data_IF_577681645196
#
_entry.id   IF_577681645196
#
_cell.length_a   1.000
_cell.length_b   1.000
_cell.length_c   1.000
_cell.angle_alpha   90.00
_cell.angle_beta   90.00
_cell.angle_gamma   90.00
#
_symmetry.space_group_name_H-M   'P 1'
#
loop_
_entity.id
_entity.type
_entity.pdbx_description
1 polymer ?
#
# COMPACT_ATOMS: atom_id res chain seq x y z
N UNK A 1 -42.89 -64.37 26.50
CA UNK A 1 -41.22 -65.01 26.90
C UNK A 1 -40.14 -63.95 27.66
N UNK A 2 -39.34 -64.24 28.15
CA UNK A 2 -38.34 -63.63 29.85
C UNK A 2 -37.93 -62.42 29.01
N UNK A 3 -37.40 -61.51 30.27
CA UNK A 3 -37.06 -60.65 30.78
C UNK A 3 -35.38 -61.14 30.58
N UNK A 4 -34.83 -60.07 30.56
CA UNK A 4 -32.93 -59.54 31.49
C UNK A 4 -32.38 -58.08 31.22
N UNK A 5 -32.44 -57.97 32.27
CA UNK A 5 -31.70 -56.41 32.30
C UNK A 5 -30.21 -56.64 32.96
N UNK A 6 -29.67 -55.63 32.62
CA UNK A 6 -28.40 -55.84 32.65
C UNK A 6 -28.31 -54.15 33.24
N UNK A 7 -27.35 -54.72 34.31
CA UNK A 7 -26.43 -53.07 35.29
C UNK A 7 -25.11 -53.17 34.87
N UNK A 8 -24.39 -52.87 34.54
CA UNK A 8 -23.46 -51.76 34.73
C UNK A 8 -22.83 -50.73 35.58
N UNK A 9 -22.02 -51.35 36.79
CA UNK A 9 -21.09 -50.22 36.81
C UNK A 9 -20.26 -49.44 36.73
N UNK A 10 -20.05 -48.49 36.34
CA UNK A 10 -18.62 -47.72 36.44
C UNK A 10 -18.12 -46.92 37.50
N UNK A 11 -16.93 -47.03 37.65
CA UNK A 11 -15.97 -46.69 38.76
C UNK A 11 -15.21 -45.38 38.65
N UNK A 12 -15.93 -44.34 39.89
CA UNK A 12 -15.14 -43.12 39.97
C UNK A 12 -14.15 -43.30 40.36
N UNK A 13 -13.03 -42.83 39.35
CA UNK A 13 -11.66 -42.30 39.50
C UNK A 13 -11.41 -40.96 39.66
N UNK A 14 -10.64 -41.13 41.42
CA UNK A 14 -10.45 -39.58 41.62
C UNK A 14 -9.38 -39.53 40.89
N UNK A 15 -9.10 -38.04 40.12
CA UNK A 15 -8.09 -37.29 39.42
C UNK A 15 -7.23 -36.31 40.38
N UNK A 16 -5.92 -36.78 40.81
CA UNK A 16 -5.19 -35.42 41.52
C UNK A 16 -4.80 -34.57 40.45
N UNK A 17 -5.42 -33.33 40.91
CA UNK A 17 -4.71 -32.36 40.32
C UNK A 17 -2.78 -31.60 40.90
N UNK A 18 -2.27 -31.61 40.06
CA UNK A 18 -1.05 -31.41 39.95
C UNK A 18 -1.20 -29.79 40.38
N UNK A 19 -0.85 -28.89 41.07
CA UNK A 19 -0.31 -27.76 41.94
C UNK A 19 0.70 -27.48 40.11
N UNK A 20 0.37 -26.39 39.57
CA UNK A 20 1.37 -25.59 38.61
C UNK A 20 1.59 -24.58 39.29
N UNK A 21 3.19 -24.49 39.74
CA UNK A 21 3.86 -23.29 40.19
C UNK A 21 4.13 -22.44 39.13
N UNK A 22 3.27 -21.81 38.80
CA UNK A 22 3.79 -21.32 37.55
C UNK A 22 4.29 -19.52 37.63
N UNK A 23 5.79 -20.15 37.16
CA UNK A 23 7.06 -19.44 37.53
C UNK A 23 6.54 -17.74 36.29
N UNK A 24 6.52 -16.66 36.83
CA UNK A 24 6.07 -15.51 36.48
C UNK A 24 7.62 -15.21 35.16
N UNK A 25 6.81 -15.24 33.74
CA UNK A 25 7.58 -14.87 33.00
C UNK A 25 7.40 -13.42 33.11
N UNK A 26 8.04 -12.36 33.51
CA UNK A 26 7.92 -11.57 33.12
C UNK A 26 7.41 -10.62 31.78
N UNK A 27 6.37 -10.76 31.56
CA UNK A 27 6.01 -10.38 30.01
C UNK A 27 6.25 -9.10 29.70
N UNK A 28 6.72 -8.97 29.34
CA UNK A 28 6.63 -7.31 28.33
C UNK A 28 5.03 -7.41 27.65
N UNK A 29 5.05 -6.12 27.57
CA UNK A 29 3.15 -5.82 27.62
C UNK A 29 3.09 -5.72 25.72
N UNK A 30 2.28 -6.52 25.24
CA UNK A 30 2.44 -6.47 23.65
C UNK A 30 2.71 -5.46 23.19
N UNK A 31 3.31 -4.94 21.78
CA UNK A 31 3.54 -3.28 20.91
C UNK A 31 2.54 -3.18 20.35
N UNK A 32 2.13 -1.90 20.39
CA UNK A 32 0.65 -1.40 19.72
C UNK A 32 0.51 -1.51 18.60
N UNK A 33 1.58 -1.38 17.80
CA UNK A 33 2.23 -1.02 16.65
C UNK A 33 2.80 -2.72 16.16
N UNK A 34 2.73 -3.01 15.54
CA UNK A 34 3.77 -4.15 14.37
C UNK A 34 3.75 -3.68 13.22
N UNK A 35 5.22 -3.48 12.52
CA UNK A 35 5.37 -3.11 11.27
C UNK A 35 6.05 -4.55 10.91
N UNK A 36 6.10 -5.00 9.90
CA UNK A 36 6.51 -6.20 8.88
C UNK A 36 6.98 -5.34 7.55
N UNK A 37 8.34 -5.49 7.57
CA UNK A 37 8.91 -4.46 6.70
C UNK A 37 9.32 -5.41 5.55
N UNK A 38 8.34 -5.54 4.36
CA UNK A 38 8.86 -6.34 2.99
C UNK A 38 10.54 -5.62 2.39
N UNK A 39 10.90 -5.60 2.25
CA UNK A 39 11.79 -4.71 1.36
C UNK A 39 13.08 -5.21 0.82
N UNK A 40 13.75 -5.16 -0.26
CA UNK A 40 14.98 -5.59 -0.85
C UNK A 40 16.21 -4.83 -0.24
N UNK A 41 16.50 -5.16 1.05
CA UNK A 41 17.72 -4.24 1.78
C UNK A 41 18.80 -4.30 1.26
N UNK A 42 19.30 -5.38 0.65
CA UNK A 42 20.59 -6.02 -0.23
C UNK A 42 20.94 -5.22 -0.89
N UNK A 43 19.99 -5.10 -2.06
CA UNK A 43 20.20 -4.45 -3.64
C UNK A 43 20.45 -2.61 -3.00
N UNK A 44 19.76 -2.06 -2.07
CA UNK A 44 20.16 -0.56 -1.24
C UNK A 44 19.44 0.86 -2.53
N UNK A 45 18.62 -0.01 -3.27
CA UNK A 45 17.42 0.76 -3.90
C UNK A 45 16.69 1.75 -2.81
N UNK A 46 16.30 1.00 -1.49
CA UNK A 46 15.27 1.50 -0.94
C UNK A 46 15.90 1.59 0.30
N UNK A 47 16.95 1.67 0.68
CA UNK A 47 17.37 2.33 1.83
C UNK A 47 16.79 3.86 2.74
N UNK A 48 16.63 4.65 1.71
CA UNK A 48 15.32 6.21 2.60
C UNK A 48 14.56 4.90 3.15
N UNK A 49 13.98 3.99 2.75
CA UNK A 49 12.88 4.10 3.73
C UNK A 49 13.36 2.91 4.96
N UNK A 50 14.55 2.07 4.43
CA UNK A 50 14.86 1.16 5.76
C UNK A 50 15.37 2.24 7.15
N UNK A 51 15.97 3.44 6.45
CA UNK A 51 16.27 4.26 7.52
C UNK A 51 15.16 4.65 8.60
N UNK A 52 14.51 5.08 7.27
CA UNK A 52 13.52 5.90 8.02
C UNK A 52 12.32 5.27 8.69
N UNK A 53 12.06 3.86 8.85
CA UNK A 53 11.47 2.81 9.52
C UNK A 53 12.24 2.11 10.96
N UNK A 54 13.77 2.33 10.64
CA UNK A 54 14.73 2.22 11.85
C UNK A 54 14.53 3.04 12.90
N UNK A 55 14.66 4.74 12.69
CA UNK A 55 14.85 5.48 13.08
C UNK A 55 13.09 6.16 13.71
N UNK A 56 12.06 5.80 13.10
CA UNK A 56 10.93 5.79 13.63
C UNK A 56 10.23 4.73 14.74
N UNK A 57 11.04 3.96 14.73
CA UNK A 57 10.84 2.37 15.54
C UNK A 57 11.56 2.80 16.84
N UNK A 58 13.27 3.03 16.44
CA UNK A 58 13.78 3.48 17.62
C UNK A 58 13.06 4.92 18.91
N UNK A 59 12.72 5.64 17.98
CA UNK A 59 11.92 6.66 18.96
C UNK A 59 10.63 6.50 19.32
N UNK A 60 10.27 5.17 19.15
CA UNK A 60 9.02 5.01 19.55
C UNK A 60 8.76 3.19 20.14
N UNK A 61 10.31 2.80 20.96
CA UNK A 61 10.43 1.37 21.20
C UNK A 61 9.85 0.80 22.16
N UNK A 62 9.03 1.36 22.97
CA UNK A 62 7.95 0.63 24.11
C UNK A 62 6.40 0.51 23.60
N UNK A 63 6.40 1.20 22.34
CA UNK A 63 4.98 0.98 21.62
C UNK A 63 4.87 0.16 19.91
N UNK A 64 5.86 -0.01 19.51
CA UNK A 64 6.61 -0.46 18.44
C UNK A 64 7.49 -1.36 18.27
N UNK A 65 7.20 -2.80 16.92
CA UNK A 65 8.04 -3.71 16.92
C UNK A 65 8.25 -3.81 15.50
N UNK A 66 9.24 -3.34 15.31
CA UNK A 66 9.70 -3.55 13.51
C UNK A 66 10.35 -4.90 13.17
N UNK A 67 9.55 -5.54 12.24
CA UNK A 67 10.34 -6.95 11.72
C UNK A 67 10.71 -6.18 10.21
N UNK A 68 11.95 -6.53 9.76
CA UNK A 68 12.35 -6.09 8.52
C UNK A 68 13.09 -7.74 7.90
N UNK A 69 12.15 -7.79 6.71
CA UNK A 69 12.24 -9.09 6.47
C UNK A 69 13.10 -8.64 4.48
N UNK A 70 14.30 -9.10 4.54
CA UNK A 70 14.75 -8.89 3.33
C UNK A 70 14.75 -9.85 2.10
N UNK A 71 13.64 -9.53 1.17
CA UNK A 71 13.31 -10.32 0.33
C UNK A 71 14.50 -10.61 -1.08
N UNK A 72 15.90 -9.72 -0.81
CA UNK A 72 17.04 -10.03 -1.17
C UNK A 72 17.77 -10.95 -0.99
N UNK A 73 17.70 -11.86 0.31
CA UNK A 73 18.42 -13.08 0.62
C UNK A 73 17.24 -14.26 0.51
N UNK A 74 17.77 -14.99 0.67
CA UNK A 74 17.02 -16.60 0.35
C UNK A 74 16.02 -16.32 1.34
N UNK A 75 15.89 -16.84 2.61
CA UNK A 75 15.25 -16.94 3.67
C UNK A 75 13.86 -15.71 3.52
N UNK A 76 14.39 -14.81 3.46
CA UNK A 76 13.49 -13.43 3.34
C UNK A 76 12.93 -13.52 1.67
N UNK A 77 12.96 -14.21 0.92
CA UNK A 77 12.55 -14.20 -0.46
C UNK A 77 11.46 -15.28 -0.35
N UNK A 78 12.34 -16.70 0.37
CA UNK A 78 11.06 -17.13 0.70
C UNK A 78 9.87 -17.27 1.44
N UNK A 79 9.99 -16.66 2.96
CA UNK A 79 9.16 -15.63 3.45
C UNK A 79 7.82 -14.55 2.51
N UNK A 80 8.57 -13.44 2.14
CA UNK A 80 7.71 -13.02 0.90
C UNK A 80 7.07 -13.59 -0.29
N UNK A 81 7.55 -14.71 -0.68
CA UNK A 81 6.31 -16.00 -1.64
C UNK A 81 5.83 -16.11 -1.17
N UNK A 82 5.75 -16.99 0.38
CA UNK A 82 4.87 -17.53 1.23
C UNK A 82 3.66 -17.07 1.22
N UNK A 83 4.32 -15.78 1.59
CA UNK A 83 3.12 -14.45 2.04
C UNK A 83 2.22 -14.09 0.80
N UNK A 84 2.13 -14.45 0.09
CA UNK A 84 1.74 -13.81 -1.13
C UNK A 84 2.29 -12.80 -1.93
N UNK A 85 3.00 -12.38 -1.04
CA UNK A 85 3.58 -10.87 -2.06
C UNK A 85 4.39 -10.71 -3.09
N UNK A 86 4.27 -9.73 -4.25
CA UNK A 86 4.62 -9.84 -5.45
C UNK A 86 5.76 -8.21 -5.46
N UNK A 87 5.69 -7.38 -4.40
CA UNK A 87 6.52 -6.35 -4.40
C UNK A 87 7.04 -6.09 -3.18
N UNK A 88 7.74 -4.93 -3.05
CA UNK A 88 7.98 -4.17 -1.68
C UNK A 88 6.78 -3.96 -1.29
N UNK A 89 6.48 -4.36 -0.01
CA UNK A 89 5.20 -4.31 0.89
C UNK A 89 5.38 -4.16 2.73
N UNK A 90 4.89 -2.89 3.08
CA UNK A 90 4.94 -2.60 4.52
C UNK A 90 3.82 -3.18 5.29
N UNK A 91 3.95 -4.18 5.98
CA UNK A 91 2.31 -4.13 6.76
C UNK A 91 2.15 -3.26 7.85
N UNK A 92 1.34 -2.63 8.78
CA UNK A 92 1.41 -2.23 9.66
C UNK A 92 -0.02 -3.39 10.38
N UNK A 93 0.21 -3.83 11.53
CA UNK A 93 -0.85 -4.47 12.75
C UNK A 93 -1.12 -5.48 11.13
N UNK A 94 -0.83 -5.99 10.70
CA UNK A 94 -1.23 -6.77 9.43
C UNK A 94 -2.07 -6.39 8.05
N UNK A 95 -1.76 -5.02 7.93
CA UNK A 95 -2.55 -4.64 6.93
C UNK A 95 -1.60 -3.68 6.28
N UNK A 96 -2.07 -3.57 4.79
CA UNK A 96 -1.25 -2.26 3.92
C UNK A 96 -1.92 -1.61 3.41
N UNK A 97 -3.14 -1.66 3.96
CA UNK A 97 -4.48 -0.27 3.36
C UNK A 97 -5.06 0.51 4.41
N UNK A 98 -4.60 1.73 4.36
CA UNK A 98 -4.96 2.33 5.23
C UNK A 98 -5.75 3.70 4.90
N UNK A 99 -7.09 4.29 5.88
CA UNK A 99 -7.73 5.63 5.60
C UNK A 99 -6.98 6.85 6.31
N UNK A 100 -6.21 7.67 5.76
CA UNK A 100 -5.52 8.82 6.25
C UNK A 100 -6.23 10.07 5.80
N UNK A 101 -5.92 10.94 6.86
CA UNK A 101 -7.46 11.95 7.23
C UNK A 101 -8.83 12.08 8.12
N UNK A 102 -8.59 13.31 8.83
CA UNK A 102 -9.63 13.20 9.95
C UNK A 102 -11.36 12.58 9.32
N UNK A 103 -12.38 11.71 9.98
CA UNK A 103 -13.29 12.34 10.37
C UNK A 103 -13.76 13.44 11.16
N UNK A 104 -14.50 14.20 10.02
CA UNK A 104 -15.12 15.39 11.29
C UNK A 104 -14.87 16.74 11.18
N UNK A 105 -13.96 17.22 10.42
CA UNK A 105 -13.70 18.34 10.14
C UNK A 105 -14.04 18.87 9.16
N UNK A 106 -15.18 20.07 8.93
CA UNK A 106 -16.09 20.37 7.38
C UNK A 106 -14.61 21.35 6.20
N UNK A 107 -13.11 20.83 6.99
CA UNK A 107 -12.51 21.50 5.83
C UNK A 107 -11.81 20.72 4.73
N UNK A 108 -12.96 20.10 3.80
CA UNK A 108 -12.31 19.56 2.76
C UNK A 108 -11.85 18.61 2.40
N UNK A 109 -10.89 17.73 3.07
CA UNK A 109 -10.14 16.71 2.56
C UNK A 109 -10.91 15.45 2.65
N UNK A 110 -11.15 14.88 1.39
CA UNK A 110 -11.44 13.78 1.39
C UNK A 110 -10.69 12.46 1.66
N UNK A 111 -11.37 11.28 2.40
CA UNK A 111 -10.44 10.45 3.01
C UNK A 111 -9.73 10.03 2.22
N UNK A 112 -8.37 10.05 2.19
CA UNK A 112 -7.42 9.52 1.44
C UNK A 112 -7.20 8.34 1.60
N UNK A 113 -7.25 6.47 0.59
CA UNK A 113 -6.93 5.15 1.09
C UNK A 113 -5.09 5.82 0.77
N UNK A 114 -4.35 5.03 1.62
CA UNK A 114 -2.91 4.70 1.60
C UNK A 114 -2.94 3.46 1.51
N UNK A 115 -2.07 2.99 0.52
CA UNK A 115 -1.33 1.25 0.33
C UNK A 115 0.03 1.10 0.38
N UNK A 116 0.51 0.60 1.56
CA UNK A 116 1.85 0.51 1.44
C UNK A 116 2.56 -0.60 0.70
N UNK A 117 2.16 -0.82 -0.34
CA UNK A 117 2.46 -1.54 -1.48
C UNK A 117 3.62 -0.70 -2.48
N UNK A 118 4.20 -0.95 -3.02
CA UNK A 118 5.64 -0.72 -4.20
C UNK A 118 6.32 0.17 -3.23
N UNK A 119 7.24 0.84 -3.91
CA UNK A 119 8.58 1.77 -3.28
C UNK A 119 7.64 3.01 -2.96
N UNK A 120 8.49 3.32 -1.95
CA UNK A 120 7.96 5.16 -1.65
C UNK A 120 7.91 5.99 -3.21
N UNK A 121 7.23 6.93 -3.82
CA UNK A 121 7.14 7.99 -4.52
C UNK A 121 6.29 7.28 -5.81
N UNK A 122 6.23 6.04 -5.14
CA UNK A 122 4.92 5.27 -6.42
C UNK A 122 3.62 5.63 -6.09
N UNK A 123 3.13 4.92 -4.98
CA UNK A 123 1.68 4.40 -4.28
C UNK A 123 1.24 5.38 -2.80
N UNK A 124 2.45 6.07 -2.11
CA UNK A 124 2.74 6.41 -1.19
C UNK A 124 3.88 6.83 -0.92
N UNK A 125 3.82 8.43 0.40
CA UNK A 125 5.10 9.13 0.54
C UNK A 125 5.39 8.66 1.87
N UNK A 126 6.67 9.14 2.22
CA UNK A 126 7.24 9.64 4.06
C UNK A 126 5.93 9.81 4.73
N UNK A 127 5.62 11.21 4.25
CA UNK A 127 4.05 11.86 5.22
C UNK A 127 2.85 10.79 5.13
N UNK A 128 2.40 9.75 4.38
CA UNK A 128 1.92 8.91 4.10
C UNK A 128 1.83 8.11 5.37
N UNK A 129 3.22 7.45 5.18
CA UNK A 129 3.49 6.23 6.15
C UNK A 129 4.06 6.73 7.28
N UNK A 130 4.33 8.37 7.71
CA UNK A 130 4.16 8.96 8.75
C UNK A 130 2.55 8.96 9.80
N UNK A 131 1.69 9.32 8.73
CA UNK A 131 0.34 9.73 8.63
C UNK A 131 -0.32 8.46 9.65
N UNK A 132 -0.16 7.02 8.90
CA UNK A 132 -0.53 5.90 9.18
C UNK A 132 0.06 5.54 10.53
N UNK A 133 1.08 5.60 10.85
CA UNK A 133 1.77 5.08 11.74
C UNK A 133 1.47 6.28 13.05
N UNK A 134 1.24 7.01 12.68
CA UNK A 134 0.88 8.37 13.73
C UNK A 134 -0.51 7.79 14.66
N UNK A 135 -1.61 7.42 13.38
CA UNK A 135 -2.83 7.26 13.79
C UNK A 135 -3.11 6.29 14.07
N UNK A 136 -2.19 5.09 13.98
CA UNK A 136 -2.20 3.71 14.55
C UNK A 136 -1.42 3.63 16.31
N UNK A 137 -0.35 4.56 16.20
CA UNK A 137 -0.04 4.88 17.59
C UNK A 137 -0.92 5.57 18.13
N UNK A 138 -1.79 6.16 18.12
CA UNK A 138 -2.73 6.78 18.84
C UNK A 138 -3.61 5.77 18.94
N UNK A 139 -4.63 4.97 18.36
CA UNK A 139 -5.49 4.45 17.95
C UNK A 139 -5.45 2.89 17.13
N UNK A 140 -4.74 1.60 17.71
CA UNK A 140 -4.28 0.64 17.12
C UNK A 140 -5.48 0.30 15.83
N UNK A 141 -5.46 -0.05 14.83
CA UNK A 141 -6.58 -0.38 13.96
C UNK A 141 -7.49 -0.10 13.24
N UNK A 142 -7.59 1.91 13.74
CA UNK A 142 -8.75 2.97 13.71
C UNK A 142 -8.26 3.26 12.13
N UNK A 143 -7.44 3.00 11.23
CA UNK A 143 -6.99 3.40 9.80
C UNK A 143 -7.17 2.11 9.32
N UNK A 144 -6.99 0.83 9.47
CA UNK A 144 -7.03 0.05 8.50
C UNK A 144 -8.54 0.11 7.80
N UNK A 145 -8.32 -0.42 6.80
CA UNK A 145 -9.44 -0.81 5.58
C UNK A 145 -9.34 -2.49 5.17
N UNK A 146 -10.44 -2.44 5.17
CA UNK A 146 -11.00 -3.76 4.03
C UNK A 146 -10.65 -3.56 2.82
N UNK A 147 -10.48 -4.47 2.25
CA UNK A 147 -10.47 -4.66 0.49
C UNK A 147 -12.00 -4.18 -0.14
N UNK A 148 -13.23 -4.44 0.59
CA UNK A 148 -14.14 -3.99 0.52
C UNK A 148 -14.60 -2.49 0.86
N UNK A 149 -14.49 -2.29 2.09
CA UNK A 149 -14.20 -0.93 2.50
C UNK A 149 -13.59 -0.12 1.02
N UNK A 150 -12.33 -0.44 1.05
CA UNK A 150 -11.44 0.36 0.25
C UNK A 150 -12.20 0.08 -1.33
N UNK A 151 -12.57 -0.55 -1.69
CA UNK A 151 -13.67 -0.89 -2.76
C UNK A 151 -15.00 0.23 -2.91
N UNK A 152 -15.73 0.27 -2.15
CA UNK A 152 -16.94 1.13 -1.64
C UNK A 152 -16.40 2.54 -1.69
N UNK A 153 -15.06 2.93 -1.17
CA UNK A 153 -14.82 4.55 -0.92
C UNK A 153 -13.99 4.52 -2.29
N UNK A 154 -13.48 3.47 -3.04
CA UNK A 154 -12.78 3.75 -4.75
C UNK A 154 -14.15 4.39 -5.70
N UNK A 155 -15.12 3.45 -5.70
CA UNK A 155 -16.58 3.48 -6.65
C UNK A 155 -17.22 4.62 -6.56
N UNK A 156 -16.75 5.68 -5.29
CA UNK A 156 -17.66 6.97 -5.67
C UNK A 156 -16.95 7.96 -6.23
N UNK A 157 -15.38 8.13 -6.21
CA UNK A 157 -15.08 8.90 -7.01
C UNK A 157 -13.81 8.34 -7.85
N UNK A 158 -14.17 7.63 -9.20
CA UNK A 158 -13.17 6.63 -9.70
C UNK A 158 -12.25 7.09 -9.94
N UNK A 159 -12.20 8.35 -10.95
CA UNK A 159 -11.25 9.12 -10.79
C UNK A 159 -11.00 10.94 -10.37
N UNK A 160 -10.03 11.07 -9.64
CA UNK A 160 -9.86 12.41 -8.91
C UNK A 160 -8.45 12.90 -9.25
N UNK A 161 -8.05 13.87 -8.74
CA UNK A 161 -6.86 14.76 -8.58
C UNK A 161 -6.64 15.32 -7.36
N UNK A 162 -5.02 15.75 -7.37
CA UNK A 162 -4.27 16.30 -5.97
C UNK A 162 -3.71 16.42 -5.83
N UNK A 163 -3.28 18.06 -5.34
CA UNK A 163 -2.18 18.51 -4.93
C UNK A 163 -1.51 17.94 -3.42
N UNK A 164 -0.35 17.53 -3.76
CA UNK A 164 0.79 17.20 -2.54
C UNK A 164 2.21 18.09 -2.82
N UNK A 165 2.98 17.77 -1.88
CA UNK A 165 4.09 18.37 -1.83
C UNK A 165 5.04 17.24 -1.20
N UNK A 166 5.90 17.23 -1.93
CA UNK A 166 7.62 16.09 -1.60
C UNK A 166 8.40 16.83 -1.65
N UNK A 167 9.33 16.78 -0.47
CA UNK A 167 10.66 17.26 -0.61
C UNK A 167 10.44 19.11 -1.03
N UNK A 168 9.40 19.76 -0.64
CA UNK A 168 9.32 21.59 -0.66
C UNK A 168 8.87 21.38 -2.30
N UNK A 169 8.87 20.40 -3.35
CA UNK A 169 8.04 20.61 -4.48
C UNK A 169 6.91 20.67 -4.41
N UNK A 170 5.76 21.13 -4.67
CA UNK A 170 4.50 21.04 -5.29
C UNK A 170 4.37 19.96 -6.77
N UNK A 171 3.64 18.33 -6.22
CA UNK A 171 3.36 17.75 -7.13
C UNK A 171 1.63 17.67 -7.07
N UNK A 172 1.38 17.22 -8.56
CA UNK A 172 -0.13 17.04 -8.98
C UNK A 172 -0.13 15.65 -9.21
N UNK A 173 -0.98 14.81 -8.16
CA UNK A 173 -1.50 13.30 -8.43
C UNK A 173 -2.83 12.95 -8.76
N UNK A 174 -2.73 12.32 -10.21
CA UNK A 174 -3.95 11.75 -10.52
C UNK A 174 -4.17 9.96 -9.84
N UNK A 175 -5.74 10.02 -9.27
CA UNK A 175 -5.82 8.83 -8.02
C UNK A 175 -7.16 7.88 -9.10
N UNK A 176 -6.85 6.93 -9.22
CA UNK A 176 -7.98 6.15 -9.96
C UNK A 176 -8.47 5.27 -8.70
N UNK A 177 -9.84 5.36 -8.69
CA UNK A 177 -10.56 4.68 -7.23
C UNK A 177 -9.77 5.24 -5.80
N UNK A 178 -9.09 4.49 -5.40
CA UNK A 178 -8.29 4.79 -4.05
C UNK A 178 -6.59 4.85 -4.07
N UNK A 179 -5.86 4.77 -5.60
CA UNK A 179 -4.38 4.84 -5.78
C UNK A 179 -4.10 5.93 -6.55
N UNK A 180 -2.79 6.55 -5.77
CA UNK A 180 -2.19 7.15 -6.93
C UNK A 180 -1.87 6.90 -7.77
N UNK A 181 -2.33 6.41 -9.31
CA UNK A 181 -1.73 6.18 -10.31
C UNK A 181 -0.93 6.88 -11.36
N UNK A 182 -0.80 8.44 -11.11
CA UNK A 182 0.58 9.27 -11.54
C UNK A 182 0.64 10.23 -10.78
N UNK A 183 2.25 10.71 -10.53
CA UNK A 183 2.62 12.13 -9.64
C UNK A 183 3.44 12.49 -10.66
N UNK A 184 2.74 14.19 -10.61
CA UNK A 184 3.70 15.00 -11.72
C UNK A 184 4.29 15.75 -10.91
N UNK A 185 5.61 15.88 -11.31
CA UNK A 185 7.19 16.78 -10.03
C UNK A 185 7.37 18.00 -10.79
N UNK A 186 7.11 18.07 -12.50
CA UNK A 186 8.18 18.87 -13.02
C UNK A 186 6.83 19.49 -14.31
N UNK A 187 7.22 20.36 -15.16
CA UNK A 187 6.73 21.06 -16.49
C UNK A 187 7.16 19.72 -17.28
N UNK A 188 6.39 19.58 -18.35
CA UNK A 188 6.82 18.87 -19.98
C UNK A 188 6.09 19.37 -20.53
N UNK A 189 7.08 19.29 -21.74
CA UNK A 189 5.77 19.82 -23.27
C UNK A 189 5.02 21.34 -23.25
N UNK A 190 5.79 22.15 -22.43
CA UNK A 190 4.99 23.47 -22.01
C UNK A 190 3.79 23.70 -21.23
N UNK A 191 3.44 22.52 -20.85
CA UNK A 191 2.56 22.24 -19.60
C UNK A 191 3.24 21.81 -17.77
N UNK A 192 2.51 22.39 -17.00
CA UNK A 192 3.09 22.74 -15.90
C UNK A 192 2.35 21.32 -14.85
N UNK A 193 3.10 20.72 -13.93
CA UNK A 193 2.46 19.51 -13.47
C UNK A 193 1.27 19.76 -13.17
N UNK A 194 0.32 20.66 -12.28
CA UNK A 194 -0.70 20.63 -12.07
C UNK A 194 -1.96 20.23 -13.79
N UNK A 195 -1.05 21.44 -15.04
CA UNK A 195 -1.54 20.71 -16.11
C UNK A 195 -1.72 19.38 -16.71
N UNK A 196 -0.97 18.75 -16.32
CA UNK A 196 -0.64 17.57 -16.84
C UNK A 196 -1.45 16.60 -16.37
N UNK A 197 -1.83 16.95 -14.95
CA UNK A 197 -2.42 16.20 -13.58
C UNK A 197 -3.86 16.42 -14.13
N UNK A 198 -4.26 17.70 -14.39
CA UNK A 198 -5.80 17.89 -14.97
C UNK A 198 -6.36 17.37 -16.47
N UNK A 199 -5.16 17.14 -17.41
CA UNK A 199 -5.13 16.42 -18.32
C UNK A 199 -5.37 15.18 -18.44
N UNK A 200 -4.64 14.62 -17.54
CA UNK A 200 -4.07 12.92 -17.32
C UNK A 200 -5.67 12.59 -17.03
N UNK A 201 -5.98 13.46 -15.72
CA UNK A 201 -7.39 12.74 -15.04
C UNK A 201 -8.91 13.25 -16.03
N UNK A 202 -8.46 14.06 -17.12
CA UNK A 202 -9.68 14.40 -17.94
C UNK A 202 -9.72 13.19 -18.89
N UNK A 203 -8.54 12.88 -19.35
CA UNK A 203 -8.17 11.59 -20.05
C UNK A 203 -9.26 10.38 -19.98
N UNK A 204 -8.67 9.85 -18.23
CA UNK A 204 -9.05 8.92 -17.62
C UNK A 204 -10.55 9.11 -17.45
N UNK A 205 -10.77 10.47 -17.41
CA UNK A 205 -12.22 10.07 -16.97
C UNK A 205 -13.57 10.41 -18.19
N UNK A 206 -12.99 10.50 -19.07
CA UNK A 206 -13.47 9.81 -20.26
C UNK A 206 -13.54 8.46 -21.12
N UNK A 207 -12.10 8.00 -20.42
CA UNK A 207 -12.04 6.56 -20.98
C UNK A 207 -12.67 5.24 -19.65
N UNK A 208 -12.72 5.90 -18.87
CA UNK A 208 -13.77 5.24 -17.68
C UNK A 208 -14.92 5.30 -18.13
N UNK A 209 -16.03 6.48 -18.15
CA UNK A 209 -16.83 6.65 -18.88
C UNK A 209 -17.45 5.74 -19.90
N UNK A 210 -15.77 5.32 -20.96
CA UNK A 210 -16.38 4.28 -21.65
C UNK A 210 -15.95 2.75 -21.09
N UNK A 211 -15.99 2.68 -20.19
CA UNK A 211 -15.60 1.22 -19.51
C UNK A 211 -14.43 0.90 -20.01
N UNK A 212 -13.53 1.48 -19.81
CA UNK A 212 -11.80 1.23 -19.79
C UNK A 212 -11.70 0.07 -18.57
N UNK A 213 -10.94 -1.10 -19.29
CA UNK A 213 -10.81 -1.91 -18.43
C UNK A 213 -9.01 -2.10 -18.28
N UNK A 214 -8.77 -2.96 -17.33
CA UNK A 214 -7.32 -2.94 -16.64
C UNK A 214 -6.55 -3.36 -18.03
N UNK A 215 -6.80 -4.34 -18.63
CA UNK A 215 -5.97 -5.37 -20.04
C UNK A 215 -5.57 -4.19 -21.25
N UNK A 216 -6.73 -2.80 -21.15
CA UNK A 216 -6.50 -2.24 -22.38
C UNK A 216 -5.52 -1.17 -22.08
N UNK A 217 -5.04 -1.31 -20.93
CA UNK A 217 -3.69 -0.03 -20.58
C UNK A 217 -2.72 -0.70 -20.91
N UNK A 218 -1.59 -0.12 -21.25
CA UNK A 218 -0.06 -0.27 -22.12
C UNK A 218 0.66 0.57 -22.03
N UNK A 219 2.01 0.57 -21.88
CA UNK A 219 2.97 1.80 -21.81
C UNK A 219 3.91 1.00 -22.95
N UNK A 220 4.53 2.65 -23.61
CA UNK A 220 4.87 2.81 -24.90
C UNK A 220 6.38 3.02 -24.57
N UNK A 221 7.70 3.34 -25.88
CA UNK A 221 8.06 4.31 -25.69
C UNK A 221 7.47 5.72 -26.60
N UNK A 222 8.12 6.84 -26.22
CA UNK A 222 7.79 7.96 -27.73
C UNK A 222 8.69 7.55 -28.52
N UNK A 223 8.03 7.97 -29.78
CA UNK A 223 9.12 7.85 -30.94
C UNK A 223 10.54 8.35 -31.01
N UNK A 224 10.77 9.26 -30.58
CA UNK A 224 11.82 9.52 -29.92
C UNK A 224 12.48 9.17 -29.04
N UNK A 225 12.02 7.90 -28.16
CA UNK A 225 12.89 7.37 -27.39
C UNK A 225 12.50 7.99 -25.82
N UNK A 226 12.69 9.46 -25.85
CA UNK A 226 13.18 10.60 -25.05
C UNK A 226 12.16 10.28 -23.60
N UNK A 227 11.27 9.69 -23.63
CA UNK A 227 9.48 9.42 -22.74
C UNK A 227 9.05 8.21 -22.60
N UNK A 228 8.90 7.90 -21.59
CA UNK A 228 7.91 6.84 -21.99
C UNK A 228 6.20 7.25 -22.02
N UNK A 229 4.79 5.96 -22.47
CA UNK A 229 4.08 6.97 -22.33
C UNK A 229 2.87 5.70 -21.47
N UNK A 230 1.99 6.20 -20.92
CA UNK A 230 0.94 5.31 -20.52
C UNK A 230 -0.23 5.22 -21.41
N UNK A 231 -0.40 4.25 -22.43
CA UNK A 231 -2.00 4.25 -23.14
C UNK A 231 -2.67 3.31 -22.92
N UNK A 232 -4.06 3.95 -23.75
CA UNK A 232 -4.89 2.53 -23.52
C UNK A 232 -5.94 3.39 -24.95
N UNK A 233 -6.02 2.12 -25.64
CA UNK A 233 -6.56 2.35 -27.20
C UNK A 233 -6.69 3.48 -27.85
N UNK A 234 -4.98 3.23 -28.05
CA UNK A 234 -4.43 4.23 -28.91
C UNK A 234 -4.42 5.99 -28.74
N UNK A 235 -4.70 6.18 -27.29
CA UNK A 235 -4.76 7.31 -26.33
C UNK A 235 -3.59 7.22 -25.45
N UNK A 236 -3.05 8.29 -25.83
CA UNK A 236 -1.41 8.73 -24.97
C UNK A 236 -3.11 9.21 -23.69
N UNK A 237 -2.76 8.63 -22.22
CA UNK A 237 -2.94 9.42 -20.97
C UNK A 237 -2.09 9.96 -20.56
N UNK A 238 -0.95 9.92 -20.67
CA UNK A 238 0.41 10.53 -20.30
C UNK A 238 1.38 10.38 -20.62
N UNK A 239 2.80 11.25 -20.18
CA UNK A 239 3.65 11.40 -20.68
C UNK A 239 4.73 10.91 -19.38
N UNK A 240 5.63 10.20 -19.11
CA UNK A 240 6.35 9.86 -18.30
C UNK A 240 7.93 10.38 -18.34
N UNK A 241 8.13 11.78 -18.42
CA UNK A 241 9.49 12.72 -18.28
C UNK A 241 10.95 11.67 -17.67
N UNK A 242 12.58 11.89 -17.69
CA UNK A 242 13.29 11.50 -17.04
C UNK A 242 13.25 11.94 -15.37
N UNK A 243 13.19 13.20 -15.39
CA UNK A 243 13.01 13.72 -14.40
C UNK A 243 12.11 13.03 -13.57
N UNK A 244 11.06 12.42 -13.86
CA UNK A 244 10.02 11.72 -13.12
C UNK A 244 10.35 10.08 -12.80
N UNK A 245 11.18 9.77 -14.06
CA UNK A 245 11.85 8.30 -13.54
C UNK A 245 12.69 8.14 -12.82
N UNK A 246 13.22 9.57 -12.65
CA UNK A 246 14.64 9.58 -11.64
C UNK A 246 14.10 9.00 -9.75
N UNK A 247 13.43 9.43 -9.67
CA UNK A 247 13.11 9.39 -8.36
C UNK A 247 12.71 7.71 -8.11
N UNK A 248 12.52 7.45 -8.89
CA UNK A 248 12.02 5.71 -9.33
C UNK A 248 12.72 4.67 -9.47
N UNK A 249 14.22 5.47 -9.98
CA UNK A 249 15.49 4.54 -10.15
C UNK A 249 15.24 3.52 -11.61
N UNK A 250 14.46 4.46 -12.32
CA UNK A 250 13.83 3.83 -13.71
C UNK A 250 14.45 4.86 -14.78
N UNK A 251 14.03 4.45 -16.43
CA UNK A 251 14.49 5.14 -17.14
C UNK A 251 12.82 5.59 -17.55
N UNK A 252 12.81 6.54 -18.31
CA UNK A 252 11.20 6.78 -18.88
C UNK A 252 10.12 5.62 -19.04
N UNK A 253 10.55 4.72 -19.57
CA UNK A 253 9.64 3.50 -20.50
C UNK A 253 9.46 2.70 -19.16
N UNK A 254 10.18 2.41 -18.56
CA UNK A 254 10.05 1.47 -16.98
C UNK A 254 9.41 2.20 -15.99
N UNK A 255 9.57 3.36 -15.90
CA UNK A 255 8.57 4.22 -14.92
C UNK A 255 7.19 4.30 -15.48
N UNK A 256 6.77 4.74 -16.99
CA UNK A 256 5.96 4.55 -17.55
C UNK A 256 4.86 2.91 -17.37
N UNK A 257 5.79 2.09 -17.73
CA UNK A 257 5.10 0.72 -17.14
C UNK A 257 4.69 0.61 -15.80
N UNK A 258 5.75 1.12 -14.72
CA UNK A 258 5.31 0.81 -13.42
C UNK A 258 3.45 1.78 -13.46
N UNK A 259 3.79 2.63 -14.11
CA UNK A 259 2.19 3.87 -14.03
C UNK A 259 0.89 3.16 -14.50
N UNK A 260 1.54 2.14 -15.85
CA UNK A 260 0.68 1.86 -16.42
C UNK A 260 0.16 0.21 -15.15
N UNK A 261 1.14 -0.23 -14.85
CA UNK A 261 1.00 -1.37 -13.56
C UNK A 261 -0.26 -0.83 -12.95
N UNK A 262 0.40 -0.08 -12.16
CA UNK A 262 -0.67 0.84 -11.09
C UNK A 262 -1.91 0.97 -11.57
N UNK A 263 -2.09 2.01 -12.53
CA UNK A 263 -3.61 1.75 -12.82
C UNK A 263 -4.36 0.64 -13.49
N UNK A 264 -3.67 -0.36 -14.20
CA UNK A 264 -4.22 -1.39 -13.70
C UNK A 264 -4.53 -2.20 -12.87
N UNK A 265 -4.36 -2.15 -11.65
CA UNK A 265 -4.43 -2.84 -10.26
C UNK A 265 -5.44 -1.79 -10.09
N UNK A 266 -5.58 -0.53 -10.07
CA UNK A 266 -6.57 0.50 -9.33
C UNK A 266 -8.12 -0.09 -10.11
N UNK A 267 -7.61 -0.20 -11.64
CA UNK A 267 -8.48 -0.79 -12.41
C UNK A 267 -9.63 -1.93 -11.98
N UNK A 268 -8.89 -2.89 -12.07
CA UNK A 268 -8.92 -4.88 -11.38
C UNK A 268 -9.49 -3.76 -9.64
N UNK A 269 -9.30 -2.95 -8.91
CA UNK A 269 -10.05 -2.99 -7.54
C UNK A 269 -11.34 -2.41 -8.12
N UNK A 270 -11.42 -1.52 -9.05
CA UNK A 270 -12.84 -0.94 -9.18
C UNK A 270 -13.98 -1.64 -10.04
N UNK A 271 -13.59 -3.42 -10.16
CA UNK A 271 -13.77 -4.36 -11.34
C UNK A 271 -13.95 -3.87 -12.79
N UNK A 272 -12.87 -3.00 -13.44
CA UNK A 272 -12.91 -3.01 -14.59
C UNK A 272 -11.53 -3.76 -15.37
#
# INVERSE_FOLDING_TARGET
MRAVAGVFRVITSVAAIPLIISCGTTGAAPAKVRIMAYINVSNGCQEPTVKYLKNYAANHRNEMALDMIDFGSEEGFARWRRDGLTCQTILVNGSSQFRVGSVGTPSSATPRIVTLKMPEGVRWTFEDLAAVLAQELKSPGSSVLSDAKAREIAQRAPVATRRSQRNGKEEGEVIVGAQTVFRFSVPLDGKSAAQRTAESASILKKLYAQRLTSTEVSAAPRMDGSAGLVVARGKTITVVSSAEAKPLQKNPVQAAQLWAFNLREALRLLGR
#
